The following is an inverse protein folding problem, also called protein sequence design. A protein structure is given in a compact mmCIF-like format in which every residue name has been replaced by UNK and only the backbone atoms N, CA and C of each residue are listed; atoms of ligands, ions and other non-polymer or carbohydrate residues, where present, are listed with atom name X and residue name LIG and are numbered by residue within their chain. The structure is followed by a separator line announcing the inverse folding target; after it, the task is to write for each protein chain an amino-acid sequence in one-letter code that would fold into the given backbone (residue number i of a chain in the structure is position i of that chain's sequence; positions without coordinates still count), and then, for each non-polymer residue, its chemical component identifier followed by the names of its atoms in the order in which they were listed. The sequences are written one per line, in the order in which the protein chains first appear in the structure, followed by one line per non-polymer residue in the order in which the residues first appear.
data_IF_820162418695
#
_entry.id   IF_820162418695
#
_cell.length_a   1.000
_cell.length_b   1.000
_cell.length_c   1.000
_cell.angle_alpha   90.00
_cell.angle_beta   90.00
_cell.angle_gamma   90.00
#
_symmetry.space_group_name_H-M   'P 1'
#
loop_
_entity.id
_entity.type
_entity.pdbx_description
1 polymer ?
#
# COMPACT_ATOMS: atom_id res chain seq x y z
N UNK A 1 19.27 -21.74 -32.25
CA UNK A 1 18.60 -20.52 -31.78
C UNK A 1 18.11 -20.44 -30.20
N UNK A 2 19.00 -19.66 -29.33
CA UNK A 2 18.51 -19.24 -28.07
C UNK A 2 17.78 -18.39 -27.88
N UNK A 3 16.70 -18.09 -28.04
CA UNK A 3 15.44 -17.21 -27.71
C UNK A 3 15.77 -16.26 -26.55
N UNK A 4 16.78 -15.41 -25.98
CA UNK A 4 17.03 -14.30 -25.23
C UNK A 4 15.25 -13.73 -24.73
N UNK A 5 15.00 -14.48 -23.80
CA UNK A 5 13.69 -13.36 -23.34
C UNK A 5 13.86 -12.25 -22.42
N UNK A 6 14.34 -10.95 -23.29
CA UNK A 6 14.31 -9.58 -23.03
C UNK A 6 13.09 -9.26 -21.81
N UNK A 7 13.34 -9.68 -20.64
CA UNK A 7 12.35 -8.90 -19.76
C UNK A 7 12.91 -7.48 -19.90
N UNK A 8 11.67 -6.63 -19.93
CA UNK A 8 11.70 -5.09 -20.57
C UNK A 8 12.39 -4.90 -18.88
N UNK A 9 13.30 -3.79 -19.15
CA UNK A 9 14.07 -3.29 -17.96
C UNK A 9 13.25 -1.86 -17.10
N UNK A 10 11.76 -1.98 -17.84
CA UNK A 10 10.93 -1.34 -16.68
C UNK A 10 10.37 -2.17 -16.15
N UNK A 11 10.03 -3.13 -15.55
CA UNK A 11 9.77 -4.33 -14.92
C UNK A 11 10.68 -4.54 -13.49
N UNK A 12 11.83 -4.39 -13.25
CA UNK A 12 12.56 -4.48 -12.68
C UNK A 12 12.45 -3.54 -11.44
N UNK A 13 12.37 -2.59 -11.34
CA UNK A 13 12.20 -1.52 -10.07
C UNK A 13 11.00 -1.44 -10.03
N UNK A 14 9.63 -1.85 -10.08
CA UNK A 14 8.67 -2.21 -9.55
C UNK A 14 8.41 -2.97 -8.53
N UNK A 15 9.31 -3.68 -8.26
CA UNK A 15 9.26 -4.97 -7.41
C UNK A 15 10.29 -4.62 -6.39
N UNK A 16 10.93 -3.97 -6.24
CA UNK A 16 11.87 -3.79 -5.03
C UNK A 16 10.95 -3.38 -4.02
N UNK A 17 11.52 -3.40 -2.70
CA UNK A 17 10.89 -3.69 -1.31
C UNK A 17 10.78 -1.78 -1.25
N UNK A 18 9.03 -1.80 -1.30
CA UNK A 18 8.40 -0.29 -0.42
C UNK A 18 8.28 -0.08 0.71
N UNK A 19 8.39 0.82 1.52
CA UNK A 19 8.37 0.77 3.11
C UNK A 19 7.31 1.68 2.82
N UNK A 20 6.13 1.58 3.18
CA UNK A 20 5.12 2.40 4.20
C UNK A 20 4.97 2.99 5.26
N UNK A 21 5.75 4.00 5.85
CA UNK A 21 5.52 4.44 7.06
C UNK A 21 4.36 5.39 7.43
N UNK A 22 3.66 4.57 8.28
CA UNK A 22 2.43 5.63 8.67
C UNK A 22 2.55 6.42 9.73
N UNK A 23 2.11 7.18 10.21
CA UNK A 23 2.10 8.39 11.91
C UNK A 23 0.05 8.11 12.04
N UNK A 24 0.14 8.37 13.55
CA UNK A 24 -1.37 8.57 14.58
C UNK A 24 -2.07 9.78 14.05
N UNK A 25 -1.19 11.00 13.34
CA UNK A 25 -1.96 12.10 13.27
C UNK A 25 -1.83 12.81 11.40
N UNK A 26 -2.43 13.86 11.76
CA UNK A 26 -2.04 14.08 9.76
C UNK A 26 -0.79 15.24 9.92
N UNK A 27 -0.09 14.73 8.74
CA UNK A 27 1.24 15.71 8.49
C UNK A 27 2.33 14.98 8.85
N UNK A 28 2.49 13.53 8.81
CA UNK A 28 3.01 12.53 9.56
C UNK A 28 3.71 12.88 10.82
N UNK A 29 3.25 13.39 11.81
CA UNK A 29 3.68 13.51 12.92
C UNK A 29 2.58 12.50 14.03
N UNK A 30 2.91 12.40 15.00
CA UNK A 30 3.03 11.79 16.23
C UNK A 30 3.11 10.18 16.70
N UNK A 31 2.82 9.24 17.21
CA UNK A 31 3.22 7.51 16.99
C UNK A 31 3.38 7.26 15.84
N UNK A 32 4.38 6.15 15.53
CA UNK A 32 4.35 5.53 14.01
C UNK A 32 4.39 4.16 13.85
N UNK A 33 4.51 3.59 13.00
CA UNK A 33 4.32 2.48 12.51
C UNK A 33 4.90 2.23 10.90
N UNK A 34 5.72 1.24 10.51
CA UNK A 34 6.16 1.17 9.67
C UNK A 34 6.05 -0.53 9.06
N UNK A 35 5.24 -0.29 7.96
CA UNK A 35 5.83 -1.97 6.78
C UNK A 35 6.60 -1.77 5.95
N UNK A 36 7.08 -3.22 5.42
CA UNK A 36 7.40 -3.41 4.31
C UNK A 36 6.71 -3.89 3.10
N UNK A 37 6.67 -3.80 2.00
CA UNK A 37 5.57 -4.63 0.93
C UNK A 37 6.88 -5.33 0.00
N UNK A 38 6.73 -6.41 0.46
CA UNK A 38 7.73 -7.89 -0.88
C UNK A 38 6.94 -8.67 -1.35
N UNK A 39 7.76 -8.91 -2.33
CA UNK A 39 7.29 -10.17 -3.39
C UNK A 39 5.80 -10.69 -2.31
N UNK A 40 6.91 -11.09 -1.85
CA UNK A 40 5.89 -12.40 -0.48
C UNK A 40 4.13 -11.50 0.39
N UNK A 41 4.30 -10.28 0.17
CA UNK A 41 3.41 -9.31 0.55
C UNK A 41 2.02 -8.88 -0.50
N UNK A 42 2.65 -9.10 -1.81
CA UNK A 42 2.32 -8.24 -2.96
C UNK A 42 0.87 -9.19 -3.07
N UNK A 43 -0.01 -8.30 -3.07
CA UNK A 43 -1.98 -8.51 -3.35
C UNK A 43 -2.55 -8.81 -2.06
N UNK A 44 -2.02 -8.63 -0.64
CA UNK A 44 -2.22 -8.84 -0.18
C UNK A 44 -2.91 -8.11 0.91
N UNK A 45 -4.33 -8.21 2.02
CA UNK A 45 -4.70 -7.86 3.00
C UNK A 45 -3.56 -7.36 4.19
N UNK A 46 -2.74 -6.40 4.49
CA UNK A 46 -2.45 -5.98 5.61
C UNK A 46 -2.22 -5.33 6.93
N UNK A 47 -2.32 -5.64 7.99
CA UNK A 47 -2.81 -4.46 9.21
C UNK A 47 -2.12 -4.27 9.81
N UNK A 48 -2.19 -3.15 10.75
CA UNK A 48 -0.78 -2.82 11.67
C UNK A 48 -2.18 -2.45 12.97
N UNK A 49 -1.60 -2.24 13.82
CA UNK A 49 -2.04 -2.02 15.67
C UNK A 49 -2.04 -0.32 15.38
N UNK A 50 -1.95 0.72 14.81
CA UNK A 50 -1.60 1.42 14.49
C UNK A 50 -2.80 2.36 13.60
N UNK A 51 -3.74 2.99 14.80
CA UNK A 51 -4.85 3.89 13.82
C UNK A 51 -4.47 4.98 13.03
N UNK A 52 -3.79 5.25 11.79
CA UNK A 52 -2.75 6.42 11.13
C UNK A 52 -3.95 7.09 10.63
N UNK A 53 -3.34 8.13 10.51
CA UNK A 53 -4.49 9.25 10.03
C UNK A 53 -3.23 9.70 8.68
N UNK A 54 -1.63 9.68 8.25
CA UNK A 54 -0.99 9.63 7.63
C UNK A 54 -0.24 9.21 7.18
N UNK A 55 0.45 9.17 5.81
CA UNK A 55 1.74 7.90 5.63
C UNK A 55 2.85 8.66 4.71
N UNK A 56 3.73 8.13 4.29
CA UNK A 56 4.97 8.12 3.14
C UNK A 56 5.22 6.95 2.50
N UNK A 57 5.73 7.20 1.66
CA UNK A 57 6.48 5.87 0.82
C UNK A 57 7.72 5.95 0.60
N UNK A 58 8.67 5.07 1.00
CA UNK A 58 9.59 5.10 0.51
C UNK A 58 10.38 5.62 -1.08
N UNK A 59 9.48 5.13 -1.73
CA UNK A 59 9.68 5.83 -3.08
C UNK A 59 8.00 5.95 -3.90
N UNK A 60 8.30 6.48 -4.29
CA UNK A 60 6.87 6.75 -5.40
C UNK A 60 6.08 5.28 -6.14
N UNK A 61 5.09 4.96 -6.10
CA UNK A 61 4.16 4.06 -6.71
C UNK A 61 4.85 4.23 -8.18
N UNK A 62 5.16 2.97 -8.93
CA UNK A 62 5.15 3.16 -10.41
C UNK A 62 4.69 2.32 -11.20
N UNK A 63 4.87 2.43 -12.79
CA UNK A 63 3.85 1.27 -13.44
C UNK A 63 2.78 1.26 -13.02
N UNK A 64 2.17 -0.02 -13.15
CA UNK A 64 0.74 -0.42 -12.68
C UNK A 64 0.60 -0.15 -11.26
N UNK A 65 1.47 0.11 -10.15
CA UNK A 65 1.31 0.02 -8.96
C UNK A 65 0.28 0.98 -8.19
N UNK A 66 -0.75 -0.08 -7.19
CA UNK A 66 -1.89 0.56 -6.68
C UNK A 66 -1.80 0.15 -5.23
N UNK A 67 -1.57 1.38 -4.09
CA UNK A 67 -1.95 1.17 -3.07
C UNK A 67 -3.52 1.51 -2.15
N UNK A 68 -3.87 0.38 -1.90
CA UNK A 68 -5.30 0.85 -0.89
C UNK A 68 -4.84 0.43 0.26
N UNK A 69 -5.92 2.00 0.75
CA UNK A 69 -5.97 1.72 1.91
C UNK A 69 -7.17 1.45 2.72
N UNK A 70 -7.53 0.54 3.97
CA UNK A 70 -8.87 0.46 4.36
C UNK A 70 -8.75 0.54 5.75
N UNK A 71 -9.98 -0.14 6.44
CA UNK A 71 -10.12 0.06 7.94
C UNK A 71 -10.90 -1.26 8.07
N UNK A 72 -10.43 -1.95 9.47
CA UNK A 72 -11.52 -2.74 10.16
C UNK A 72 -13.15 -2.52 10.51
N UNK A 73 -13.89 -3.24 10.61
CA UNK A 73 -15.30 -3.01 10.80
C UNK A 73 -15.67 -2.15 12.18
N UNK A 74 -14.65 -2.32 13.27
CA UNK A 74 -14.78 -1.55 14.34
C UNK A 74 -13.61 -0.87 14.91
N UNK A 75 -13.26 0.55 15.35
CA UNK A 75 -12.00 0.73 15.97
C UNK A 75 -11.85 0.14 17.35
N UNK A 76 -13.27 0.18 17.98
CA UNK A 76 -12.85 -0.02 19.53
C UNK A 76 -13.52 -1.34 19.85
N UNK A 77 -13.88 -2.50 19.19
CA UNK A 77 -13.01 -4.04 19.83
C UNK A 77 -12.82 -4.86 18.88
N UNK A 78 -11.91 -3.98 17.85
CA UNK A 78 -10.60 -4.58 16.85
C UNK A 78 -9.64 -4.99 17.79
N UNK A 79 -9.08 -4.32 19.03
CA UNK A 79 -8.26 -4.53 19.95
C UNK A 79 -8.11 -6.36 20.47
N UNK A 80 -9.44 -6.83 20.36
CA UNK A 80 -10.11 -8.13 21.04
C UNK A 80 -9.93 -9.48 20.38
N UNK A 81 -9.69 -9.45 18.99
CA UNK A 81 -10.23 -10.35 17.55
C UNK A 81 -9.19 -10.31 16.46
N UNK A 82 -7.81 -10.80 17.00
CA UNK A 82 -7.11 -11.21 16.10
C UNK A 82 -6.34 -9.88 15.08
N UNK A 83 -5.23 -10.81 14.54
CA UNK A 83 -4.40 -10.16 13.80
C UNK A 83 -3.94 -8.89 13.36
N UNK A 84 -3.66 -8.66 14.31
CA UNK A 84 -2.60 -7.43 14.33
C UNK A 84 -1.31 -7.66 13.91
N UNK A 85 -0.74 -7.39 12.78
CA UNK A 85 0.47 -7.49 11.51
C UNK A 85 0.03 -8.70 10.86
N UNK A 86 -0.63 -9.20 10.41
CA UNK A 86 -1.34 -10.32 10.10
C UNK A 86 -1.23 -10.00 8.28
N UNK A 87 -0.65 -10.79 7.93
CA UNK A 87 -0.44 -10.84 6.16
C UNK A 87 -1.19 -11.58 5.43
N UNK A 88 -2.90 -11.86 5.85
CA UNK A 88 -4.09 -11.98 5.36
C UNK A 88 -5.27 -11.44 6.52
N UNK A 89 -5.35 -10.36 6.87
CA UNK A 89 -6.51 -10.45 7.19
C UNK A 89 -7.96 -9.82 6.96
N UNK A 90 -8.39 -10.58 6.89
CA UNK A 90 -10.06 -10.58 6.84
C UNK A 90 -10.87 -9.87 7.12
N UNK A 91 -10.18 -8.75 8.23
CA UNK A 91 -11.32 -7.89 8.70
C UNK A 91 -11.23 -6.46 7.65
N UNK A 92 -10.30 -6.41 6.85
CA UNK A 92 -9.54 -5.23 6.15
C UNK A 92 -10.57 -5.01 5.03
N UNK A 93 -11.86 -5.05 5.39
CA UNK A 93 -13.15 -4.74 4.69
C UNK A 93 -13.67 -3.08 4.42
N UNK A 94 -13.65 -2.50 5.11
CA UNK A 94 -13.97 -0.91 4.16
C UNK A 94 -12.48 -0.31 3.79
N UNK A 95 -13.53 -0.55 2.20
CA UNK A 95 -12.63 0.34 1.95
C UNK A 95 -12.69 2.09 1.86
N UNK A 96 -11.14 3.16 2.01
CA UNK A 96 -11.29 3.73 1.94
C UNK A 96 -10.73 4.55 0.88
N UNK A 97 -9.18 4.55 0.15
CA UNK A 97 -9.10 5.42 -0.76
C UNK A 97 -7.99 4.07 -1.54
N UNK A 98 -7.87 4.99 -2.42
CA UNK A 98 -6.66 4.53 -3.95
C UNK A 98 -5.61 5.49 -3.95
N UNK A 99 -4.42 5.18 -4.02
CA UNK A 99 -3.24 5.64 -4.51
C UNK A 99 -2.67 5.03 -5.90
N UNK A 100 -2.39 5.34 -6.65
CA UNK A 100 -2.20 4.95 -8.30
C UNK A 100 -0.63 6.12 -8.44
N UNK A 101 0.42 5.43 -9.47
CA UNK A 101 1.21 6.43 -9.64
C UNK A 101 1.14 8.14 -9.63
N UNK A 102 0.02 8.99 -10.25
CA UNK A 102 0.05 10.17 -10.29
C UNK A 102 0.10 10.84 -8.49
N UNK A 103 -0.39 9.65 -7.73
CA UNK A 103 -0.47 10.40 -6.50
C UNK A 103 -0.12 9.99 -5.08
N UNK A 104 0.78 8.51 -5.80
CA UNK A 104 1.48 7.76 -4.59
C UNK A 104 3.08 8.00 -4.54
N UNK A 105 3.34 9.51 -4.12
CA UNK A 105 4.32 9.82 -3.96
C UNK A 105 4.97 9.62 -2.48
N UNK A 106 6.49 10.04 -2.46
CA UNK A 106 7.00 9.79 -1.24
C UNK A 106 7.08 11.32 -0.30
N UNK A 107 5.81 12.23 -0.64
CA UNK A 107 5.25 12.97 -0.06
C UNK A 107 4.62 12.59 1.41
N UNK A 108 4.36 13.41 2.29
CA UNK A 108 3.28 13.12 3.58
C UNK A 108 1.54 13.30 2.98
N UNK A 109 1.19 12.28 3.00
CA UNK A 109 -0.23 12.30 2.16
C UNK A 109 -1.35 11.88 3.26
N UNK A 110 -1.94 13.10 4.22
CA UNK A 110 -3.30 12.60 4.72
C UNK A 110 -4.54 12.04 4.19
N UNK A 111 -5.02 11.08 5.64
CA UNK A 111 -5.50 10.21 4.66
C UNK A 111 -7.06 10.45 5.92
N UNK A 112 -8.12 9.88 5.47
CA UNK A 112 -9.28 9.26 6.40
C UNK A 112 -8.26 8.55 7.46
N UNK A 113 -9.07 7.93 8.55
CA UNK A 113 -8.30 7.26 10.00
C UNK A 113 -8.29 5.73 9.09
N UNK A 114 -6.88 4.75 8.97
CA UNK A 114 -6.85 3.28 8.55
C UNK A 114 -5.75 2.84 9.68
N UNK A 115 -5.96 1.44 9.58
CA UNK A 115 -5.72 0.56 9.65
C UNK A 115 -4.83 -0.82 8.57
N UNK A 116 -5.62 -0.81 7.37
CA UNK A 116 -5.13 -1.91 7.10
C UNK A 116 -4.24 -1.08 5.91
N UNK A 117 -3.75 -1.96 5.09
CA UNK A 117 -3.05 -1.82 3.24
C UNK A 117 -2.98 -2.86 2.53
N UNK A 118 -3.17 -2.72 1.39
CA UNK A 118 -2.99 -3.85 0.21
C UNK A 118 -2.11 -2.64 -0.98
N UNK A 119 -0.38 -3.37 -1.19
CA UNK A 119 -0.45 -2.89 -2.40
C UNK A 119 0.05 -4.18 -3.64
N UNK A 120 -0.53 -3.59 -4.79
CA UNK A 120 -0.85 -4.34 -5.97
C UNK A 120 -0.60 -4.16 -7.04
N UNK A 121 -0.13 -4.82 -7.87
CA UNK A 121 -0.30 -4.47 -9.22
C UNK A 121 -1.66 -4.30 -10.17
N UNK A 122 -1.89 -3.06 -10.63
CA UNK A 122 -3.77 -3.22 -11.62
C UNK A 122 -3.40 -3.19 -12.81
N UNK A 123 -3.42 -3.83 -13.43
CA UNK A 123 -3.47 -4.07 -15.23
C UNK A 123 -4.11 -3.21 -16.04
N UNK A 124 -5.20 -2.86 -15.10
CA UNK A 124 -6.21 -1.43 -15.83
C UNK A 124 -5.44 -0.52 -16.06
N UNK A 125 -4.82 -0.27 -14.91
CA UNK A 125 -4.05 0.98 -15.63
C UNK A 125 -3.08 1.32 -16.37
N UNK A 126 -2.32 0.17 -17.24
CA UNK A 126 -1.39 0.90 -18.61
C UNK A 126 -1.98 0.76 -19.78
N UNK A 127 -3.69 1.09 -19.33
CA UNK A 127 -4.24 1.23 -20.46
C UNK A 127 -4.84 2.90 -20.39
N UNK A 128 -4.90 3.55 -19.64
CA UNK A 128 -4.99 4.79 -18.99
C UNK A 128 -3.75 5.79 -19.39
N UNK A 129 -2.18 5.23 -19.62
CA UNK A 129 -1.05 6.60 -19.77
C UNK A 129 -0.98 5.87 -21.20
N UNK A 130 -2.02 5.34 -22.25
CA UNK A 130 -1.39 5.29 -23.45
C UNK A 130 -2.66 6.07 -24.32
N UNK A 131 -3.21 7.10 -24.00
CA UNK A 131 -4.17 7.76 -24.49
C UNK A 131 -3.47 8.94 -24.44
N UNK A 132 -2.60 9.92 -24.60
CA UNK A 132 -1.88 10.89 -24.22
C UNK A 132 -0.79 11.18 -25.35
#
# INVERSE_FOLDING_TARGET
MTTILFVPAGAQNMYGPIHLEAWAKPNCQGGDTAITFTDKFYGRNLSITLISRSFKLSRALQGEGQLDISVTRNFDTWYADKDQFSMNDSSCQTFVQTYYVVNGSTACHNTPKFKCHRLWTNPGLSWSYTAG
#
